data_IF_759161919107
#
_entry.id   IF_759161919107
#
_cell.length_a   1.000
_cell.length_b   1.000
_cell.length_c   1.000
_cell.angle_alpha   90.00
_cell.angle_beta   90.00
_cell.angle_gamma   90.00
#
_symmetry.space_group_name_H-M   'P 1'
#
loop_
_entity.id
_entity.type
_entity.pdbx_description
1 polymer ?
#
# COMPACT_ATOMS: atom_id res chain seq x y z
N UNK A 1 39.67 -8.24 1.17
CA UNK A 1 39.64 -7.08 1.71
C UNK A 1 37.82 -7.06 2.17
N UNK A 2 37.91 -7.05 3.58
CA UNK A 2 36.52 -6.65 4.06
C UNK A 2 36.11 -5.36 3.43
N UNK A 3 34.81 -5.33 2.92
CA UNK A 3 34.30 -4.23 2.72
C UNK A 3 34.24 -3.75 0.69
N UNK A 4 34.55 -4.85 0.54
CA UNK A 4 34.72 -4.45 -1.44
C UNK A 4 33.23 -5.07 -1.74
N UNK A 5 32.36 -3.50 -2.59
CA UNK A 5 31.10 -4.24 -2.75
C UNK A 5 31.38 -4.94 -4.18
N UNK A 6 30.88 -7.01 -3.58
CA UNK A 6 30.47 -7.50 -4.56
C UNK A 6 29.40 -7.57 -5.20
N UNK A 7 28.31 -7.04 -4.66
CA UNK A 7 27.14 -6.95 -5.54
C UNK A 7 26.55 -6.38 -6.50
N UNK A 8 25.87 -6.54 -7.65
CA UNK A 8 25.71 -5.26 -8.00
C UNK A 8 24.75 -4.03 -7.69
N UNK A 9 24.96 -2.69 -8.32
CA UNK A 9 24.11 -1.69 -7.42
C UNK A 9 22.65 -2.03 -7.47
N UNK A 10 21.97 -1.93 -6.74
CA UNK A 10 20.23 -2.11 -7.25
C UNK A 10 19.65 -0.90 -8.07
N UNK A 11 19.40 -1.76 -8.83
CA UNK A 11 18.21 -0.42 -10.08
C UNK A 11 16.99 -0.23 -10.12
N UNK A 12 16.53 0.59 -10.27
CA UNK A 12 14.91 1.13 -9.82
C UNK A 12 14.27 0.31 -11.04
N UNK A 13 13.61 -0.70 -10.90
CA UNK A 13 13.14 -2.00 -11.69
C UNK A 13 11.66 -1.64 -12.14
N UNK A 14 10.61 -0.47 -11.18
CA UNK A 14 9.53 -0.22 -11.06
C UNK A 14 9.37 1.40 -10.50
N UNK A 15 9.01 2.20 -11.21
CA UNK A 15 8.59 3.38 -11.00
C UNK A 15 6.98 3.50 -10.60
N UNK A 16 6.90 4.21 -9.62
CA UNK A 16 5.58 4.47 -8.61
C UNK A 16 5.59 5.22 -7.73
N UNK A 17 4.14 5.84 -7.86
CA UNK A 17 4.13 7.35 -6.81
C UNK A 17 2.95 6.68 -5.74
N UNK A 18 3.07 6.48 -4.93
CA UNK A 18 1.61 6.52 -4.10
C UNK A 18 1.04 8.17 -3.67
N UNK A 19 -0.17 8.07 -4.30
CA UNK A 19 -0.48 9.00 -4.03
C UNK A 19 -1.47 9.48 -2.64
N UNK A 20 -1.29 10.59 -1.91
CA UNK A 20 -2.33 10.34 -0.37
C UNK A 20 -4.11 10.92 -1.32
N UNK A 21 -5.03 10.22 -0.08
CA UNK A 21 -6.39 11.07 -0.49
C UNK A 21 -6.67 12.76 -0.48
N UNK A 22 -5.73 13.33 0.19
CA UNK A 22 -5.60 15.02 0.32
C UNK A 22 -4.95 15.41 -0.72
N UNK A 23 -4.46 14.53 -1.70
CA UNK A 23 -3.74 15.00 -3.08
C UNK A 23 -4.48 14.55 -4.19
N UNK A 24 -5.83 13.91 -4.16
CA UNK A 24 -6.08 14.02 -4.98
C UNK A 24 -7.85 14.52 -4.43
N UNK A 25 -8.79 14.68 -5.32
CA UNK A 25 -10.14 14.83 -6.00
C UNK A 25 -11.03 13.85 -6.87
N UNK A 26 -12.04 13.29 -6.21
CA UNK A 26 -13.06 13.08 -7.14
C UNK A 26 -14.21 13.68 -7.05
N UNK A 27 -14.97 13.61 -8.60
CA UNK A 27 -15.93 14.38 -9.02
C UNK A 27 -16.14 14.34 -10.21
N UNK A 28 -17.74 14.21 -10.30
CA UNK A 28 -18.09 14.04 -11.27
C UNK A 28 -17.75 13.07 -12.91
N UNK A 29 -17.18 12.05 -12.25
CA UNK A 29 -16.58 10.75 -12.77
C UNK A 29 -14.95 11.05 -13.17
N UNK A 30 -14.23 12.03 -12.69
CA UNK A 30 -12.88 12.41 -12.88
C UNK A 30 -12.02 12.39 -11.54
N UNK A 31 -11.34 11.78 -11.60
CA UNK A 31 -9.77 11.63 -10.50
C UNK A 31 -8.57 13.18 -11.03
N UNK A 32 -8.73 14.50 -10.20
CA UNK A 32 -8.09 14.97 -10.28
C UNK A 32 -6.95 14.74 -8.51
N UNK A 33 -5.37 14.80 -9.60
CA UNK A 33 -4.31 14.48 -8.89
C UNK A 33 -3.40 15.73 -9.05
N UNK A 34 -3.20 16.43 -7.60
CA UNK A 34 -2.09 17.10 -7.46
C UNK A 34 -0.39 17.09 -7.72
N UNK A 35 -0.29 17.24 -8.66
CA UNK A 35 1.37 17.32 -8.85
C UNK A 35 2.35 18.59 -8.05
N UNK A 36 1.20 19.57 -8.24
CA UNK A 36 2.07 20.71 -7.89
C UNK A 36 1.04 21.41 -7.34
N UNK A 37 1.25 21.75 -5.96
CA UNK A 37 0.21 22.43 -5.46
C UNK A 37 -0.71 24.17 -6.28
N UNK A 38 -2.21 23.60 -6.19
CA UNK A 38 -2.80 24.86 -6.90
C UNK A 38 -2.22 25.24 -8.25
N UNK A 39 -1.33 24.48 -8.97
CA UNK A 39 -0.64 24.65 -10.39
C UNK A 39 -0.94 23.48 -10.94
N UNK A 40 -0.41 22.55 -11.04
CA UNK A 40 0.12 21.21 -11.56
C UNK A 40 -1.22 19.88 -11.43
N UNK A 41 -1.90 19.89 -12.81
CA UNK A 41 -3.00 18.48 -11.93
C UNK A 41 -3.10 17.40 -12.99
N UNK A 42 -2.87 16.16 -12.76
CA UNK A 42 -3.11 15.41 -13.71
C UNK A 42 -4.85 14.76 -13.67
N UNK A 43 -5.51 14.51 -14.91
CA UNK A 43 -6.84 14.54 -14.80
C UNK A 43 -6.99 13.54 -15.19
N UNK A 44 -7.97 12.41 -14.99
CA UNK A 44 -8.36 10.84 -15.21
C UNK A 44 -9.45 10.65 -15.58
N UNK A 45 -10.67 10.89 -16.60
CA UNK A 45 -11.81 10.79 -17.16
C UNK A 45 -12.25 8.88 -17.06
N UNK A 46 -12.65 8.73 -15.60
CA UNK A 46 -13.16 7.55 -15.25
C UNK A 46 -14.65 7.44 -15.35
N UNK A 47 -15.56 8.17 -15.94
CA UNK A 47 -16.68 8.29 -15.82
C UNK A 47 -17.56 6.65 -16.22
N UNK A 48 -16.73 5.99 -17.98
CA UNK A 48 -17.14 5.03 -18.28
C UNK A 48 -16.50 3.91 -17.73
N UNK A 49 -15.79 4.02 -16.78
CA UNK A 49 -15.18 2.67 -16.12
C UNK A 49 -15.51 1.35 -15.86
N UNK A 50 -15.61 0.24 -16.12
CA UNK A 50 -16.91 -0.77 -15.97
C UNK A 50 -17.05 -1.21 -14.61
N UNK A 51 -15.57 -1.27 -13.43
CA UNK A 51 -15.51 -1.51 -12.91
C UNK A 51 -16.44 -0.31 -11.22
N UNK A 52 -16.84 0.46 -11.60
CA UNK A 52 -17.85 1.77 -10.97
C UNK A 52 -18.85 0.78 -10.36
N UNK A 53 -19.97 0.49 -10.93
CA UNK A 53 -20.80 -0.49 -10.32
C UNK A 53 -20.47 -1.22 -9.06
N UNK A 54 -19.32 -2.19 -9.77
CA UNK A 54 -18.71 -3.15 -8.99
C UNK A 54 -17.85 -2.95 -7.90
N UNK A 55 -17.55 -1.68 -7.80
CA UNK A 55 -16.67 -1.31 -6.77
C UNK A 55 -17.47 -0.91 -5.44
N UNK A 56 -16.98 -1.52 -4.11
CA UNK A 56 -17.67 -1.51 -3.03
C UNK A 56 -16.87 -0.50 -1.99
N UNK A 57 -17.20 0.44 -1.17
CA UNK A 57 -16.73 1.48 0.22
C UNK A 57 -16.17 2.42 -0.45
N UNK A 58 -15.19 2.65 0.24
CA UNK A 58 -14.79 4.24 0.21
C UNK A 58 -13.21 3.99 -0.74
N UNK A 59 -12.90 5.00 -1.43
CA UNK A 59 -12.21 5.10 -2.35
C UNK A 59 -10.73 5.72 -1.41
N UNK A 60 -9.59 4.95 -1.47
CA UNK A 60 -8.57 4.97 -0.88
C UNK A 60 -7.85 5.68 -1.91
N UNK A 61 -5.90 5.49 -1.26
CA UNK A 61 -4.91 6.23 -1.94
C UNK A 61 -4.93 5.22 -3.48
N UNK A 62 -4.15 6.39 -4.21
CA UNK A 62 -3.87 5.81 -5.51
C UNK A 62 -2.16 5.71 -5.93
N UNK A 63 -1.96 4.70 -6.60
CA UNK A 63 -1.07 4.31 -7.38
C UNK A 63 -0.64 4.43 -8.72
N UNK A 64 -0.11 5.64 -9.00
CA UNK A 64 0.30 6.36 -10.11
C UNK A 64 1.72 5.22 -11.08
N UNK A 65 1.18 4.69 -11.58
CA UNK A 65 2.71 3.92 -12.24
C UNK A 65 3.26 4.42 -13.67
N UNK A 66 3.96 4.22 -14.57
CA UNK A 66 4.04 4.82 -15.86
C UNK A 66 3.12 4.51 -16.72
N UNK A 67 2.31 3.51 -16.44
CA UNK A 67 1.15 2.99 -17.66
C UNK A 67 0.07 2.73 -17.12
N UNK A 68 -0.52 2.98 -15.70
CA UNK A 68 -1.89 2.44 -15.14
C UNK A 68 -1.79 3.74 -14.05
N UNK A 69 -3.24 3.84 -13.46
CA UNK A 69 -3.51 4.84 -12.29
C UNK A 69 -4.28 3.30 -11.58
N UNK A 70 -3.67 3.03 -10.35
CA UNK A 70 -4.06 1.98 -9.70
C UNK A 70 -5.12 2.51 -8.66
N UNK A 71 -6.68 2.35 -8.23
CA UNK A 71 -7.52 3.12 -7.63
C UNK A 71 -8.24 1.92 -6.49
N UNK A 72 -7.56 1.95 -5.44
CA UNK A 72 -7.85 1.24 -4.40
C UNK A 72 -9.23 1.51 -3.59
N UNK A 73 -9.94 0.71 -3.12
CA UNK A 73 -11.37 0.58 -2.56
C UNK A 73 -10.76 -0.01 -1.12
N UNK A 74 -11.49 0.84 0.20
CA UNK A 74 -11.49 -0.01 1.28
C UNK A 74 -12.60 0.24 1.92
N UNK A 75 -12.96 -1.05 2.55
CA UNK A 75 -14.58 -1.27 3.07
C UNK A 75 -14.27 -1.94 4.21
N UNK A 76 -15.37 -0.95 5.56
CA UNK A 76 -14.98 -1.01 6.82
C UNK A 76 -16.42 -2.68 6.83
N UNK A 77 -15.47 -3.76 7.17
CA UNK A 77 -16.74 -5.04 7.70
C UNK A 77 -16.52 -4.97 8.76
N UNK A 78 -17.95 -5.12 9.61
CA UNK A 78 -17.52 -5.24 10.99
C UNK A 78 -18.01 -7.11 10.76
N UNK A 79 -16.80 -7.61 11.10
CA UNK A 79 -16.26 -9.21 11.77
C UNK A 79 -16.83 -9.63 12.67
N UNK A 80 -17.60 -10.29 13.17
CA UNK A 80 -18.41 -11.11 14.55
C UNK A 80 -16.33 -11.61 15.00
N UNK A 81 -15.90 -11.10 16.07
CA UNK A 81 -14.52 -11.52 16.06
C UNK A 81 -14.23 -12.75 16.97
N UNK A 82 -14.59 -13.28 16.22
CA UNK A 82 -14.30 -15.14 17.20
C UNK A 82 -12.36 -15.56 16.84
N UNK A 83 -11.71 -15.53 17.68
CA UNK A 83 -10.06 -15.83 18.09
C UNK A 83 -9.40 -14.84 17.26
N UNK A 84 -9.53 -13.41 17.27
CA UNK A 84 -8.52 -12.27 17.28
C UNK A 84 -7.35 -12.44 17.77
N UNK A 85 -6.48 -12.63 17.04
CA UNK A 85 -4.75 -12.33 17.65
C UNK A 85 -4.79 -11.16 17.44
N UNK A 86 -4.26 -10.05 18.50
CA UNK A 86 -3.33 -8.75 18.55
C UNK A 86 -2.11 -8.87 18.09
N UNK A 87 -1.73 -8.51 16.75
CA UNK A 87 -0.59 -8.19 16.46
C UNK A 87 0.53 -7.48 16.58
N UNK A 88 1.78 -7.47 17.16
CA UNK A 88 2.76 -6.20 17.37
C UNK A 88 3.55 -6.87 16.01
N UNK A 89 4.43 -6.12 15.20
CA UNK A 89 5.34 -5.69 14.14
C UNK A 89 6.49 -4.95 14.47
N UNK A 90 7.90 -5.56 14.36
CA UNK A 90 9.06 -5.10 14.49
C UNK A 90 9.88 -5.57 13.89
N UNK A 91 11.04 -4.71 13.69
CA UNK A 91 12.33 -5.39 12.66
C UNK A 91 12.40 -6.51 12.64
N UNK A 92 12.54 -7.51 13.61
CA UNK A 92 13.27 -9.03 14.07
C UNK A 92 11.74 -9.98 13.76
N UNK A 93 10.94 -9.16 14.35
CA UNK A 93 9.62 -10.58 14.96
C UNK A 93 8.01 -9.81 14.89
N UNK A 94 7.26 -10.63 14.37
CA UNK A 94 6.04 -10.26 14.11
C UNK A 94 5.39 -11.40 15.57
N UNK A 95 4.59 -10.64 16.32
CA UNK A 95 4.56 -11.12 18.15
C UNK A 95 2.76 -10.85 17.77
N UNK A 96 1.85 -12.02 18.13
CA UNK A 96 0.52 -12.58 18.01
C UNK A 96 0.21 -12.57 19.40
N UNK A 97 -0.53 -12.55 20.30
CA UNK A 97 -1.27 -13.00 21.11
C UNK A 97 -3.18 -13.00 21.26
N UNK A 98 -3.26 -14.20 21.60
CA UNK A 98 -4.73 -14.54 21.34
C UNK A 98 -4.80 -15.33 23.11
N UNK A 99 -5.90 -14.78 24.06
CA UNK A 99 -6.01 -15.53 25.25
C UNK A 99 -6.22 -17.05 25.14
N UNK A 100 -6.75 -17.39 24.35
CA UNK A 100 -6.86 -19.18 24.47
C UNK A 100 -5.63 -19.79 23.31
N UNK A 101 -5.17 -19.19 22.53
CA UNK A 101 -3.87 -20.02 21.85
C UNK A 101 -2.53 -19.43 22.38
N UNK A 102 -2.29 -18.27 23.29
CA UNK A 102 -1.50 -18.04 23.61
C UNK A 102 -0.13 -16.75 23.00
N UNK A 103 0.88 -16.78 22.93
CA UNK A 103 1.93 -16.04 21.95
C UNK A 103 2.18 -17.12 21.04
N UNK A 104 1.95 -16.92 19.56
CA UNK A 104 2.69 -16.54 18.52
C UNK A 104 3.39 -15.76 18.49
N UNK A 105 5.12 -16.20 17.95
CA UNK A 105 5.94 -15.55 17.59
C UNK A 105 6.29 -15.87 16.48
N UNK A 106 6.98 -14.82 15.08
CA UNK A 106 7.39 -15.24 13.67
C UNK A 106 8.50 -14.36 14.17
N UNK A 107 9.64 -15.00 13.78
CA UNK A 107 11.16 -14.77 13.64
C UNK A 107 11.28 -14.42 12.14
N UNK A 108 11.68 -12.54 12.03
CA UNK A 108 11.20 -12.10 10.49
C UNK A 108 12.77 -11.46 10.27
N UNK A 109 14.44 -12.01 11.15
CA UNK A 109 15.36 -11.67 10.96
C UNK A 109 16.37 -12.13 9.88
N UNK A 110 15.38 -13.17 8.84
CA UNK A 110 15.94 -13.83 7.26
C UNK A 110 15.32 -12.93 6.59
N UNK A 111 14.32 -12.19 6.65
CA UNK A 111 13.25 -11.23 5.67
C UNK A 111 14.12 -10.17 5.62
N UNK A 112 14.30 -9.40 6.68
CA UNK A 112 15.26 -8.25 7.23
C UNK A 112 16.71 -8.31 6.51
N UNK A 113 17.35 -9.44 6.45
CA UNK A 113 18.45 -9.26 5.89
C UNK A 113 18.16 -9.70 4.50
N UNK A 114 17.01 -10.13 3.71
CA UNK A 114 17.22 -9.87 2.37
C UNK A 114 17.52 -8.29 1.75
N UNK A 115 16.82 -7.81 3.15
CA UNK A 115 16.52 -6.14 2.34
C UNK A 115 17.77 -5.72 2.27
N UNK A 116 18.94 -5.64 3.24
CA UNK A 116 20.10 -4.70 3.72
C UNK A 116 21.30 -5.06 2.89
N UNK A 117 21.36 -5.79 1.70
CA UNK A 117 22.28 -6.44 0.97
C UNK A 117 23.17 -5.57 -0.25
#
# INVERSE_FOLDING_TARGET
>A
MKGRRTRAKPVVKKKFVRVKETLYSYKNGKIKISVKPFEGYLVFDVSNAWFWSRAKGEMGELILTEKFLVITFRFKRRVEERGVIAWDCNERSLDGFNPEIGWVRVDLRRLFHIHRV
#
